data_IF_026645785888
#
_entry.id   IF_026645785888
#
_cell.length_a   1.000
_cell.length_b   1.000
_cell.length_c   1.000
_cell.angle_alpha   90.00
_cell.angle_beta   90.00
_cell.angle_gamma   90.00
#
_symmetry.space_group_name_H-M   'P 1'
#
loop_
_entity.id
_entity.type
_entity.pdbx_description
1 polymer ?
#
# COMPACT_ATOMS: atom_id res chain seq x y z
N UNK A 1 -28.37 7.09 26.24
CA UNK A 1 -27.23 7.73 25.66
C UNK A 1 -27.62 9.08 24.96
N UNK A 2 -26.50 10.37 25.11
CA UNK A 2 -26.71 11.45 25.36
C UNK A 2 -26.74 11.84 23.35
N UNK A 3 -27.96 11.97 22.56
CA UNK A 3 -27.74 12.34 21.47
C UNK A 3 -27.10 13.72 20.60
N UNK A 4 -27.15 14.67 22.20
CA UNK A 4 -26.07 16.07 21.95
C UNK A 4 -24.41 15.47 21.74
N UNK A 5 -24.28 14.57 22.51
CA UNK A 5 -22.66 13.70 22.61
C UNK A 5 -22.37 12.96 21.29
N UNK A 6 -23.47 12.61 20.67
CA UNK A 6 -23.72 11.36 19.60
C UNK A 6 -22.91 12.40 18.34
N UNK A 7 -23.83 13.79 18.17
CA UNK A 7 -23.86 15.20 16.97
C UNK A 7 -22.95 15.33 17.29
N UNK A 8 -22.39 15.37 18.49
CA UNK A 8 -20.47 16.32 18.32
C UNK A 8 -19.71 15.15 17.90
N UNK A 9 -19.77 13.73 18.08
CA UNK A 9 -18.89 13.08 17.91
C UNK A 9 -19.05 12.53 16.32
N UNK A 10 -20.29 12.99 15.58
CA UNK A 10 -20.01 12.89 14.60
C UNK A 10 -19.61 14.06 13.53
N UNK A 11 -19.85 15.37 13.67
CA UNK A 11 -19.57 16.27 13.15
C UNK A 11 -17.53 16.47 13.24
N UNK A 12 -17.49 16.19 14.56
CA UNK A 12 -15.72 15.96 14.66
C UNK A 12 -15.39 14.78 13.50
N UNK A 13 -15.49 13.68 13.33
CA UNK A 13 -15.29 12.68 12.23
C UNK A 13 -15.05 13.55 11.02
N UNK A 14 -16.77 14.05 10.80
CA UNK A 14 -16.91 14.65 9.49
C UNK A 14 -15.51 15.84 9.05
N UNK A 15 -14.99 16.35 10.05
CA UNK A 15 -14.34 17.69 9.69
C UNK A 15 -12.63 16.96 9.56
N UNK A 16 -12.53 15.94 10.40
CA UNK A 16 -11.63 14.31 10.11
C UNK A 16 -11.40 14.12 9.24
N UNK A 17 -12.06 13.74 8.65
CA UNK A 17 -12.58 13.23 7.45
C UNK A 17 -12.24 13.74 6.44
N UNK A 18 -12.96 14.81 6.26
CA UNK A 18 -12.99 15.25 4.96
C UNK A 18 -11.68 16.52 4.71
N UNK A 19 -11.30 17.07 5.62
CA UNK A 19 -10.02 17.79 5.88
C UNK A 19 -10.30 19.52 5.06
N UNK A 20 -11.80 19.76 5.35
CA UNK A 20 -12.17 21.16 4.68
C UNK A 20 -11.59 22.04 5.93
N UNK A 21 -11.19 22.45 6.79
CA UNK A 21 -10.55 23.25 7.58
C UNK A 21 -9.13 22.67 7.78
N UNK A 22 -8.17 23.22 8.54
CA UNK A 22 -7.06 22.34 8.30
C UNK A 22 -6.79 22.86 10.12
N UNK A 23 -6.88 23.81 10.46
CA UNK A 23 -7.18 23.61 12.14
C UNK A 23 -8.21 23.23 12.82
N UNK A 24 -9.61 22.40 12.31
CA UNK A 24 -10.63 21.82 12.77
C UNK A 24 -10.10 20.33 12.50
N UNK A 25 -9.73 20.07 11.49
CA UNK A 25 -9.08 18.79 11.32
C UNK A 25 -8.08 18.52 12.60
N UNK A 26 -7.18 19.49 12.49
CA UNK A 26 -5.68 19.03 13.21
C UNK A 26 -6.62 18.90 15.15
N UNK A 27 -7.29 19.60 15.96
CA UNK A 27 -8.00 19.77 16.84
C UNK A 27 -8.66 18.60 16.96
N UNK A 28 -9.74 18.07 15.68
CA UNK A 28 -10.39 16.69 15.95
C UNK A 28 -8.92 15.53 16.23
N UNK A 29 -8.08 15.48 15.83
CA UNK A 29 -6.79 14.65 15.49
C UNK A 29 -6.42 14.87 16.77
N UNK A 30 -6.13 15.95 17.69
CA UNK A 30 -5.92 16.33 19.04
C UNK A 30 -6.37 15.33 19.83
N UNK A 31 -7.96 15.87 19.85
CA UNK A 31 -8.60 14.99 20.49
C UNK A 31 -8.71 13.77 20.09
N UNK A 32 -8.48 12.97 19.33
CA UNK A 32 -8.46 11.15 19.32
C UNK A 32 -7.04 11.03 19.79
N UNK A 33 -6.01 11.65 19.50
CA UNK A 33 -4.71 11.58 20.44
C UNK A 33 -4.80 11.51 21.89
N UNK A 34 -5.43 12.40 22.32
CA UNK A 34 -5.60 12.97 23.84
C UNK A 34 -6.41 11.48 24.07
N UNK A 35 -7.62 11.17 23.87
CA UNK A 35 -8.20 9.91 24.06
C UNK A 35 -7.64 8.75 24.22
N UNK A 36 -6.72 8.41 23.10
CA UNK A 36 -6.25 7.33 22.66
C UNK A 36 -6.67 6.51 22.05
N UNK A 37 -7.84 7.19 20.90
CA UNK A 37 -8.92 6.39 20.19
C UNK A 37 -8.15 5.93 18.91
N UNK A 38 -7.02 4.68 18.97
CA UNK A 38 -6.48 4.33 17.97
C UNK A 38 -7.37 3.81 17.08
N UNK A 39 -8.20 2.84 17.55
CA UNK A 39 -9.00 1.72 16.75
C UNK A 39 -9.93 2.99 16.05
N UNK A 40 -10.53 3.58 16.30
CA UNK A 40 -11.35 4.90 15.37
C UNK A 40 -10.62 5.28 14.59
N UNK A 41 -9.71 5.39 14.86
CA UNK A 41 -8.47 6.24 14.08
C UNK A 41 -8.31 5.47 12.64
N UNK A 42 -7.53 4.18 12.84
CA UNK A 42 -7.54 3.23 12.11
C UNK A 42 -9.02 2.90 11.11
N UNK A 43 -9.79 3.25 11.50
CA UNK A 43 -11.44 2.66 10.76
C UNK A 43 -11.80 4.33 9.98
N UNK A 44 -11.56 5.11 10.62
CA UNK A 44 -11.53 6.16 9.80
C UNK A 44 -10.84 6.41 8.31
N UNK A 45 -9.58 6.28 8.73
CA UNK A 45 -8.78 5.89 7.89
C UNK A 45 -9.08 5.24 6.15
N UNK A 46 -10.07 4.33 6.01
CA UNK A 46 -10.35 3.32 5.06
C UNK A 46 -11.23 4.32 4.84
N UNK A 47 -11.72 5.14 4.86
CA UNK A 47 -12.54 6.50 4.01
C UNK A 47 -12.15 7.47 4.01
N UNK A 48 -11.08 7.71 4.74
CA UNK A 48 -10.67 9.58 4.94
C UNK A 48 -9.96 9.91 3.30
N UNK A 49 -10.45 11.59 3.47
CA UNK A 49 -9.21 11.73 2.42
C UNK A 49 -7.92 11.20 2.40
N UNK A 50 -7.05 11.43 1.08
CA UNK A 50 -5.55 11.41 1.51
C UNK A 50 -5.07 12.14 2.59
N UNK A 51 -5.20 13.31 2.04
CA UNK A 51 -4.51 14.33 3.28
C UNK A 51 -4.48 13.81 4.73
N UNK A 52 -5.77 13.57 5.36
CA UNK A 52 -6.39 13.04 6.86
C UNK A 52 -5.89 11.94 6.91
N UNK A 53 -5.92 10.82 6.17
CA UNK A 53 -5.43 9.36 6.20
C UNK A 53 -3.77 9.28 6.45
N UNK A 54 -3.31 10.22 5.79
CA UNK A 54 -1.65 10.29 5.76
C UNK A 54 -1.67 11.26 7.37
N UNK A 55 -2.06 11.78 8.04
CA UNK A 55 -1.83 12.58 9.00
C UNK A 55 -2.62 11.83 10.17
N UNK A 56 -3.63 10.88 9.83
CA UNK A 56 -3.90 9.79 11.11
C UNK A 56 -3.11 8.86 11.19
N UNK A 57 -2.21 8.69 10.08
CA UNK A 57 -1.09 7.27 9.72
C UNK A 57 0.40 8.10 10.41
N UNK A 58 1.09 9.40 10.38
CA UNK A 58 1.86 9.92 10.87
C UNK A 58 1.15 10.20 12.93
N UNK A 59 0.07 10.28 12.75
CA UNK A 59 -0.05 10.47 14.24
C UNK A 59 0.00 8.74 15.12
N UNK A 60 -0.36 7.88 14.29
CA UNK A 60 -0.41 6.57 14.99
C UNK A 60 1.39 6.34 14.92
N UNK A 61 2.07 6.93 14.01
CA UNK A 61 3.19 6.13 13.85
C UNK A 61 4.53 6.75 15.34
N UNK A 62 3.78 8.49 15.43
CA UNK A 62 4.69 9.12 16.60
C UNK A 62 3.99 8.57 17.83
N UNK A 63 3.08 7.91 18.12
CA UNK A 63 2.90 7.29 19.04
C UNK A 63 3.21 5.38 19.42
N UNK A 64 3.96 4.92 18.34
CA UNK A 64 4.50 3.97 18.31
C UNK A 64 2.89 3.06 17.94
N UNK A 65 2.15 3.64 17.39
CA UNK A 65 0.92 2.50 17.41
C UNK A 65 0.72 1.63 16.13
N UNK A 66 1.62 0.93 15.80
CA UNK A 66 1.64 0.09 14.51
C UNK A 66 0.54 -0.14 14.02
N UNK A 67 -0.27 -1.57 15.22
CA UNK A 67 -0.90 -2.46 14.79
C UNK A 67 -2.46 -1.92 14.42
N UNK A 68 -2.74 -0.56 15.17
CA UNK A 68 -3.64 -0.03 14.14
C UNK A 68 -3.62 0.52 12.81
N UNK A 69 -2.15 0.47 12.55
CA UNK A 69 -1.51 0.65 11.04
C UNK A 69 -2.11 -0.12 9.69
N UNK A 70 -2.71 -1.49 10.42
CA UNK A 70 -2.81 -3.14 9.32
C UNK A 70 -4.33 -2.98 9.15
N UNK A 71 -4.93 -2.31 9.31
CA UNK A 71 -6.87 -2.03 8.50
C UNK A 71 -6.82 -1.55 7.44
N UNK A 72 -6.13 0.09 7.49
CA UNK A 72 -5.98 0.84 6.36
C UNK A 72 -4.56 0.42 5.96
N UNK A 73 -3.56 -0.21 5.80
CA UNK A 73 -2.70 -1.09 5.54
C UNK A 73 -3.00 -1.93 4.21
N UNK A 74 -4.51 -2.88 4.67
CA UNK A 74 -4.53 -4.21 4.04
C UNK A 74 -5.89 -3.42 3.24
N UNK A 75 -6.56 -2.40 3.29
CA UNK A 75 -8.37 -2.35 3.02
C UNK A 75 -8.59 -1.05 2.14
N UNK A 76 -7.62 -0.03 3.06
CA UNK A 76 -7.88 1.16 2.57
C UNK A 76 -8.00 1.02 0.80
N UNK A 77 -8.80 1.75 0.25
CA UNK A 77 -8.73 2.41 -0.98
C UNK A 77 -8.44 3.89 -1.60
N UNK A 78 -7.94 4.08 -2.48
CA UNK A 78 -7.96 5.35 -2.72
C UNK A 78 -9.20 5.99 -3.11
N UNK A 79 -9.88 7.15 -2.06
CA UNK A 79 -11.42 7.99 -2.40
C UNK A 79 -10.65 8.99 -3.12
N UNK A 80 -10.69 8.87 -4.51
CA UNK A 80 -10.93 9.53 -5.68
C UNK A 80 -12.06 10.15 -5.56
N UNK A 81 -11.99 11.61 -4.64
CA UNK A 81 -13.09 12.63 -5.44
C UNK A 81 -12.61 12.53 -7.06
N UNK A 82 -13.75 12.12 -7.81
CA UNK A 82 -13.95 12.74 -9.06
C UNK A 82 -13.97 14.17 -9.04
N UNK A 83 -12.56 14.73 -9.24
CA UNK A 83 -13.05 15.85 -9.55
C UNK A 83 -13.56 15.95 -10.29
N UNK A 84 -14.92 16.22 -10.45
CA UNK A 84 -15.41 17.15 -11.14
C UNK A 84 -14.51 18.34 -11.73
N UNK A 85 -13.68 18.07 -12.71
CA UNK A 85 -13.52 18.77 -13.85
C UNK A 85 -14.69 19.77 -14.26
N UNK A 86 -14.61 20.31 -13.09
CA UNK A 86 -16.15 21.45 -13.96
C UNK A 86 -15.81 22.01 -14.87
N UNK A 87 -15.98 21.55 -16.28
CA UNK A 87 -16.12 21.83 -17.58
C UNK A 87 -15.96 23.17 -17.95
N UNK A 88 -15.83 23.42 -16.94
CA UNK A 88 -15.42 25.15 -17.24
C UNK A 88 -14.09 25.85 -17.28
N UNK A 89 -13.05 25.17 -17.25
CA UNK A 89 -11.79 25.69 -17.16
C UNK A 89 -10.63 25.85 -18.48
N UNK A 90 -11.78 24.91 -19.27
CA UNK A 90 -10.58 24.67 -21.08
C UNK A 90 -11.47 24.35 -21.55
N UNK A 91 -12.83 25.31 -22.07
CA UNK A 91 -13.64 25.56 -23.14
C UNK A 91 -13.20 26.65 -24.29
N UNK A 92 -12.01 26.79 -24.02
CA UNK A 92 -11.51 27.65 -24.84
C UNK A 92 -10.89 27.13 -26.06
N UNK A 93 -11.75 26.87 -27.32
CA UNK A 93 -11.91 26.56 -28.67
C UNK A 93 -10.52 27.25 -29.25
N UNK A 94 -9.45 26.68 -29.40
CA UNK A 94 -7.98 27.21 -29.69
C UNK A 94 -8.59 28.26 -30.69
N UNK A 95 -9.57 28.81 -31.58
CA UNK A 95 -10.11 29.37 -32.04
C UNK A 95 -10.69 30.54 -31.79
N UNK A 96 -11.57 30.55 -30.87
CA UNK A 96 -12.38 31.06 -30.68
C UNK A 96 -12.43 32.95 -30.47
N UNK A 97 -11.44 33.20 -29.70
CA UNK A 97 -10.82 34.46 -29.50
C UNK A 97 -9.88 35.62 -30.86
N UNK A 98 -9.74 34.57 -32.28
CA UNK A 98 -9.02 35.40 -33.30
C UNK A 98 -10.15 36.27 -33.88
N UNK A 99 -11.35 35.32 -33.88
CA UNK A 99 -12.43 35.99 -34.81
C UNK A 99 -13.07 37.13 -33.83
N UNK A 100 -13.00 37.96 -32.85
CA UNK A 100 -13.47 38.67 -31.80
C UNK A 100 -12.79 39.76 -31.91
N UNK A 101 -11.63 40.32 -32.45
CA UNK A 101 -11.10 41.22 -33.25
C UNK A 101 -11.21 41.87 -34.14
N UNK A 102 -11.89 43.01 -34.01
CA UNK A 102 -12.47 43.97 -35.49
C UNK A 102 -11.62 43.83 -37.32
N UNK A 103 -12.76 43.59 -38.08
CA UNK A 103 -13.00 44.54 -39.45
C UNK A 103 -11.65 44.37 -40.11
N UNK A 104 -11.77 44.08 -41.30
CA UNK A 104 -11.26 44.32 -42.28
C UNK A 104 -9.66 43.33 -42.72
N UNK A 105 -9.28 43.22 -43.53
CA UNK A 105 -8.02 42.00 -43.90
C UNK A 105 -7.48 41.03 -42.76
N UNK A 106 -8.08 40.00 -42.95
CA UNK A 106 -7.35 38.71 -42.81
C UNK A 106 -7.43 37.70 -42.99
N UNK A 107 -7.16 37.02 -43.81
CA UNK A 107 -7.38 35.67 -44.32
C UNK A 107 -7.57 34.62 -43.01
N UNK A 108 -8.78 34.61 -42.93
CA UNK A 108 -9.51 33.47 -42.12
C UNK A 108 -9.07 32.10 -42.08
N UNK A 109 -8.40 31.42 -41.28
CA UNK A 109 -8.03 30.10 -41.54
C UNK A 109 -8.26 29.18 -42.17
N UNK A 110 -7.67 28.97 -42.93
CA UNK A 110 -8.02 27.88 -43.74
C UNK A 110 -8.50 26.49 -43.27
N UNK A 111 -9.64 26.16 -43.98
CA UNK A 111 -10.83 24.77 -43.47
C UNK A 111 -9.85 23.64 -43.05
N UNK A 112 -8.42 22.99 -43.95
CA UNK A 112 -7.53 22.18 -43.88
C UNK A 112 -7.08 22.02 -42.02
N UNK A 113 -6.99 23.61 -41.97
CA UNK A 113 -5.87 23.81 -40.83
C UNK A 113 -7.03 23.57 -39.56
N UNK A 114 -7.89 24.19 -39.80
CA UNK A 114 -9.18 24.06 -38.54
C UNK A 114 -8.91 22.43 -38.53
N UNK A 115 -9.78 21.97 -39.38
CA UNK A 115 -9.56 20.22 -39.24
C UNK A 115 -8.97 19.57 -38.60
N UNK A 116 -7.36 19.58 -39.35
CA UNK A 116 -6.31 19.28 -38.69
C UNK A 116 -6.05 19.43 -37.24
N UNK A 117 -6.54 20.45 -36.67
CA UNK A 117 -6.23 21.76 -35.19
C UNK A 117 -7.38 20.58 -34.13
N UNK A 118 -8.51 20.45 -34.58
CA UNK A 118 -9.63 19.36 -34.37
C UNK A 118 -9.58 18.09 -33.84
N UNK A 119 -8.49 17.74 -35.40
CA UNK A 119 -8.44 16.22 -35.06
C UNK A 119 -6.94 15.94 -34.13
N UNK A 120 -5.84 16.51 -34.08
CA UNK A 120 -5.35 17.03 -32.76
C UNK A 120 -5.90 17.35 -31.39
N UNK A 121 -6.81 17.66 -31.38
CA UNK A 121 -7.21 18.00 -30.23
C UNK A 121 -8.25 16.64 -29.99
N UNK A 122 -8.64 16.34 -30.69
CA UNK A 122 -9.91 15.40 -30.45
C UNK A 122 -9.11 13.95 -30.08
N UNK A 123 -7.31 13.81 -30.50
CA UNK A 123 -6.61 12.67 -30.67
C UNK A 123 -5.87 12.86 -29.29
N UNK A 124 -5.92 14.09 -28.96
CA UNK A 124 -4.70 14.49 -27.45
C UNK A 124 -6.00 14.23 -26.58
N UNK A 125 -7.27 14.63 -26.51
CA UNK A 125 -8.30 14.64 -25.42
C UNK A 125 -8.48 13.26 -25.39
N UNK A 126 -8.46 12.08 -26.38
CA UNK A 126 -8.50 10.38 -26.35
C UNK A 126 -7.55 9.93 -25.73
N UNK A 127 -6.64 9.98 -26.27
CA UNK A 127 -5.32 10.14 -25.52
C UNK A 127 -5.29 10.29 -23.60
N UNK A 128 -5.71 11.34 -23.41
CA UNK A 128 -5.23 11.93 -22.27
C UNK A 128 -6.30 11.10 -21.32
N UNK A 129 -7.63 10.91 -21.65
CA UNK A 129 -8.81 10.32 -21.00
C UNK A 129 -8.26 8.87 -21.20
N UNK A 130 -7.87 7.68 -22.29
CA UNK A 130 -7.53 6.60 -21.87
C UNK A 130 -6.30 6.48 -21.59
N UNK A 131 -5.60 7.23 -20.87
CA UNK A 131 -4.44 7.55 -19.63
C UNK A 131 -4.86 7.30 -18.67
N UNK A 132 -5.77 8.14 -18.16
CA UNK A 132 -6.54 8.56 -17.04
C UNK A 132 -7.93 7.26 -17.00
N UNK A 133 -8.08 6.78 -17.71
CA UNK A 133 -8.75 5.41 -17.30
C UNK A 133 -7.71 4.67 -16.94
N UNK A 134 -6.63 4.30 -17.22
CA UNK A 134 -5.66 3.35 -17.62
C UNK A 134 -4.83 3.74 -15.77
N UNK A 135 -5.03 4.60 -15.35
CA UNK A 135 -4.35 5.38 -13.85
C UNK A 135 -5.97 5.13 -12.93
N UNK A 136 -6.82 5.16 -13.29
CA UNK A 136 -7.73 4.70 -12.73
C UNK A 136 -8.06 3.62 -12.73
N UNK A 137 -7.85 2.46 -13.49
CA UNK A 137 -7.72 1.15 -13.04
C UNK A 137 -7.13 0.78 -11.80
N UNK A 138 -5.77 1.39 -12.18
CA UNK A 138 -4.26 1.12 -10.88
C UNK A 138 -4.47 1.63 -10.05
N UNK A 139 -5.64 0.94 -9.14
CA UNK A 139 -5.46 1.33 -7.36
C UNK A 139 -4.14 1.70 -6.97
N UNK A 140 -3.61 2.58 -6.89
CA UNK A 140 -2.15 2.98 -6.05
C UNK A 140 -2.70 3.86 -5.53
N UNK A 141 -2.72 3.81 -4.08
CA UNK A 141 -2.51 4.61 -2.71
C UNK A 141 -1.48 4.87 -2.14
N UNK A 142 -0.61 6.02 -2.09
CA UNK A 142 0.36 6.38 -1.52
C UNK A 142 -0.17 6.54 -0.23
N UNK A 143 -1.06 6.31 0.57
CA UNK A 143 -1.19 6.13 2.22
C UNK A 143 -0.95 4.76 2.13
N UNK A 144 -1.41 3.89 1.80
CA UNK A 144 -0.88 2.42 1.62
C UNK A 144 0.66 2.24 2.11
N UNK A 145 1.33 2.96 0.68
CA UNK A 145 2.51 2.66 0.18
C UNK A 145 3.87 3.08 1.89
N UNK A 146 3.30 4.42 2.05
CA UNK A 146 3.72 5.35 3.44
C UNK A 146 3.94 4.53 4.18
N UNK A 147 2.79 3.71 4.79
CA UNK A 147 2.51 3.37 5.98
C UNK A 147 3.41 1.54 6.15
N UNK A 148 3.51 1.03 4.89
CA UNK A 148 4.47 0.23 5.10
C UNK A 148 6.12 0.42 4.66
N UNK A 149 6.39 1.39 4.21
CA UNK A 149 7.82 2.13 4.33
C UNK A 149 7.65 2.61 5.56
N UNK A 150 7.01 3.10 6.78
CA UNK A 150 6.99 3.75 7.53
C UNK A 150 7.21 2.20 8.54
N UNK A 151 6.61 1.42 8.37
CA UNK A 151 6.88 0.16 9.68
C UNK A 151 8.07 -0.46 8.71
N UNK A 152 8.20 -0.41 7.47
CA UNK A 152 9.30 -1.21 7.33
C UNK A 152 10.87 -0.61 8.16
N UNK A 153 10.79 0.88 8.52
CA UNK A 153 11.36 1.40 8.84
C UNK A 153 11.95 1.03 10.28
N UNK A 154 10.87 0.73 11.15
CA UNK A 154 11.06 0.14 12.10
C UNK A 154 10.97 -1.36 12.65
N UNK A 155 11.06 -1.78 11.65
CA UNK A 155 11.29 -3.45 11.60
C UNK A 155 12.43 -3.88 12.32
N UNK A 156 13.62 -3.21 12.48
CA UNK A 156 14.54 -3.15 14.09
C UNK A 156 14.10 -3.25 15.13
N UNK A 157 13.09 -2.18 15.23
CA UNK A 157 13.16 -1.41 16.94
C UNK A 157 11.83 -2.05 17.70
N UNK A 158 10.80 -2.33 16.63
CA UNK A 158 9.44 -2.74 17.25
C UNK A 158 9.36 -4.05 16.64
N UNK A 159 8.70 -4.85 18.05
CA UNK A 159 8.51 -6.48 17.49
C UNK A 159 6.65 -6.26 16.93
N UNK A 160 5.70 -5.38 17.29
CA UNK A 160 4.65 -4.81 16.67
C UNK A 160 4.51 -4.55 15.42
N UNK A 161 5.60 -3.36 15.11
CA UNK A 161 5.73 -3.09 13.51
C UNK A 161 6.04 -4.13 12.49
N UNK A 162 6.54 -5.19 13.15
CA UNK A 162 6.83 -6.42 12.07
C UNK A 162 5.77 -7.41 12.35
N UNK A 163 5.08 -7.61 13.66
CA UNK A 163 3.89 -8.21 13.46
C UNK A 163 2.81 -7.17 12.35
N UNK A 164 2.59 -5.54 12.35
CA UNK A 164 1.66 -5.12 11.22
C UNK A 164 2.27 -5.53 10.02
N UNK A 165 3.73 -5.42 9.62
CA UNK A 165 3.80 -5.91 8.23
C UNK A 165 3.81 -7.37 7.84
N UNK A 166 3.84 -8.26 8.73
CA UNK A 166 3.38 -9.93 8.46
C UNK A 166 2.11 -9.48 8.31
N UNK A 167 1.01 -9.00 8.83
CA UNK A 167 -0.44 -9.34 8.55
C UNK A 167 -0.75 -8.22 7.07
N UNK A 168 -0.17 -7.44 7.33
CA UNK A 168 -0.64 -6.26 5.89
C UNK A 168 0.42 -7.77 4.61
N UNK A 169 1.48 -8.25 4.53
CA UNK A 169 1.52 -9.26 3.81
C UNK A 169 0.85 -10.27 3.34
N UNK A 170 0.23 -10.71 4.21
CA UNK A 170 -0.56 -11.70 4.57
C UNK A 170 -1.86 -11.14 3.43
N UNK A 171 -2.77 -10.59 4.49
CA UNK A 171 -4.11 -10.41 4.43
C UNK A 171 -4.57 -8.99 3.58
N UNK A 172 -3.27 -8.13 2.95
CA UNK A 172 -3.89 -7.26 2.10
C UNK A 172 -4.59 -7.34 0.94
N UNK A 173 -5.47 -6.49 0.48
CA UNK A 173 -6.74 -6.79 -0.44
C UNK A 173 -5.69 -6.40 -1.60
N UNK A 174 -4.95 -5.64 -1.69
CA UNK A 174 -3.98 -5.38 -3.14
C UNK A 174 -3.00 -5.76 -2.75
N UNK A 175 -2.48 -6.13 -4.32
CA UNK A 175 -1.32 -7.13 -4.62
C UNK A 175 0.16 -6.58 -4.26
N UNK A 176 0.28 -5.13 -4.71
CA UNK A 176 1.36 -4.33 -4.43
C UNK A 176 1.65 -4.22 -2.84
N UNK A 177 0.97 -3.39 -2.00
CA UNK A 177 1.33 -3.70 -0.86
C UNK A 177 1.55 -4.90 -0.51
N UNK A 178 0.54 -6.18 -0.67
CA UNK A 178 1.10 -7.65 -0.02
C UNK A 178 2.54 -7.68 -0.22
N UNK A 179 3.39 -7.70 -1.63
CA UNK A 179 4.84 -7.65 -2.43
C UNK A 179 5.77 -7.25 -1.76
N UNK A 180 5.16 -5.53 -1.25
CA UNK A 180 5.94 -4.79 -1.17
C UNK A 180 6.09 -4.89 0.93
N UNK A 181 4.99 -5.42 1.53
CA UNK A 181 5.39 -5.61 3.03
C UNK A 181 6.20 -6.90 2.79
N UNK A 182 5.65 -7.87 2.17
CA UNK A 182 6.66 -9.15 2.16
C UNK A 182 8.31 -8.90 1.58
N UNK A 183 8.68 -8.00 1.17
CA UNK A 183 10.01 -7.87 0.80
C UNK A 183 10.53 -7.09 1.79
N UNK A 184 10.22 -6.43 2.97
CA UNK A 184 10.70 -5.55 3.91
C UNK A 184 10.89 -6.41 4.87
N UNK A 185 9.91 -7.40 4.90
CA UNK A 185 10.04 -8.40 6.29
C UNK A 185 11.27 -9.39 5.62
N UNK A 186 11.29 -10.09 4.35
CA UNK A 186 12.32 -10.87 3.91
C UNK A 186 13.37 -10.15 3.79
N UNK A 187 13.83 -9.18 3.15
CA UNK A 187 14.65 -8.90 3.16
C UNK A 187 15.72 -8.36 4.57
N UNK A 188 15.08 -8.43 5.29
CA UNK A 188 15.57 -8.00 7.19
C UNK A 188 16.04 -9.40 7.34
N UNK A 189 17.08 -10.14 7.51
CA UNK A 189 17.27 -11.09 7.37
C UNK A 189 17.89 -11.49 8.93
N UNK A 190 17.68 -10.53 9.64
CA UNK A 190 17.84 -10.74 11.48
C UNK A 190 16.35 -10.51 11.61
N UNK A 191 15.28 -10.30 11.17
CA UNK A 191 13.94 -10.29 11.83
C UNK A 191 14.06 -11.48 11.42
N UNK A 192 14.26 -12.24 10.17
CA UNK A 192 13.65 -13.82 9.69
C UNK A 192 14.40 -14.78 10.65
N UNK A 193 15.43 -14.37 11.01
CA UNK A 193 15.94 -15.89 12.03
C UNK A 193 15.55 -15.29 13.40
N UNK A 194 15.26 -14.44 13.78
CA UNK A 194 14.55 -14.01 15.29
C UNK A 194 13.09 -14.55 15.07
N UNK A 195 12.28 -14.59 14.14
CA UNK A 195 10.80 -14.83 14.08
C UNK A 195 11.54 -16.54 14.45
N UNK A 196 12.25 -17.44 13.51
CA UNK A 196 12.77 -18.42 13.73
C UNK A 196 12.76 -19.24 14.42
N UNK A 197 13.64 -18.58 15.41
CA UNK A 197 13.96 -18.75 16.67
C UNK A 197 12.81 -18.87 17.74
N UNK A 198 11.79 -18.20 17.19
CA UNK A 198 10.91 -17.86 18.10
C UNK A 198 9.64 -18.67 17.74
N UNK A 199 10.11 -19.48 16.99
CA UNK A 199 9.47 -20.59 16.18
C UNK A 199 8.19 -20.38 15.34
N UNK A 200 7.80 -18.66 15.16
CA UNK A 200 7.01 -18.48 14.13
C UNK A 200 7.26 -18.53 12.58
N UNK A 201 8.50 -19.29 12.06
CA UNK A 201 9.02 -19.71 10.86
C UNK A 201 7.54 -20.24 10.44
N UNK A 202 6.95 -20.57 10.77
CA UNK A 202 5.25 -20.86 9.56
C UNK A 202 4.38 -19.38 9.31
N UNK A 203 5.03 -18.16 9.42
CA UNK A 203 4.68 -17.10 9.48
C UNK A 203 5.29 -16.53 8.14
N UNK A 204 6.46 -16.81 8.02
CA UNK A 204 7.35 -16.34 6.90
C UNK A 204 7.04 -17.32 5.58
N UNK A 205 6.38 -18.60 6.32
CA UNK A 205 5.92 -19.66 4.52
C UNK A 205 4.68 -18.39 4.26
N UNK A 206 3.59 -18.43 5.27
CA UNK A 206 2.72 -17.89 4.70
C UNK A 206 2.73 -16.57 3.82
N UNK A 207 3.45 -15.69 3.91
CA UNK A 207 4.34 -14.38 3.71
C UNK A 207 4.85 -14.65 1.96
N UNK A 208 5.46 -15.53 1.85
CA UNK A 208 5.89 -16.36 0.91
C UNK A 208 4.94 -16.76 -0.05
N UNK A 209 3.62 -17.43 0.63
CA UNK A 209 2.93 -18.01 -0.46
C UNK A 209 2.29 -17.22 -0.74
N UNK A 210 1.27 -15.56 -0.08
CA UNK A 210 0.92 -14.65 0.07
C UNK A 210 1.22 -13.71 -1.01
N UNK A 211 2.38 -13.30 -1.15
CA UNK A 211 3.02 -12.55 -1.36
C UNK A 211 3.31 -13.30 -3.46
N UNK A 212 3.56 -13.75 -3.92
CA UNK A 212 3.94 -15.08 -4.79
C UNK A 212 5.35 -14.55 -5.40
N UNK A 213 6.03 -14.28 -4.65
CA UNK A 213 7.05 -13.40 -5.41
C UNK A 213 8.19 -14.72 -4.70
N UNK A 214 9.20 -14.99 -6.07
CA UNK A 214 9.96 -15.78 -5.76
C UNK A 214 10.99 -15.57 -5.35
N UNK A 215 11.41 -14.22 -5.22
CA UNK A 215 12.71 -13.32 -4.08
C UNK A 215 12.50 -13.18 -2.85
N UNK A 216 11.27 -13.15 -2.62
CA UNK A 216 10.52 -13.32 -1.02
C UNK A 216 11.29 -14.77 -0.63
N UNK A 217 10.56 -15.63 -1.48
CA UNK A 217 11.41 -16.91 -0.82
C UNK A 217 12.75 -17.52 -0.94
N UNK A 218 13.30 -16.67 -1.57
CA UNK A 218 15.00 -17.21 -1.96
C UNK A 218 15.78 -16.01 -0.53
N UNK A 219 14.89 -14.65 -0.75
CA UNK A 219 15.75 -13.89 0.60
C UNK A 219 15.22 -14.55 2.10
N UNK A 220 13.88 -15.52 2.62
CA UNK A 220 13.32 -16.17 3.56
C UNK A 220 14.62 -17.23 3.93
N UNK A 221 14.79 -17.81 2.46
CA UNK A 221 15.24 -19.21 2.73
C UNK A 221 16.79 -19.36 2.57
N UNK A 222 17.47 -17.97 1.93
CA UNK A 222 18.75 -17.44 2.38
C UNK A 222 18.91 -17.09 3.99
N UNK A 223 18.33 -16.46 4.67
CA UNK A 223 18.36 -15.66 5.39
C UNK A 223 18.03 -17.20 6.97
N UNK A 224 17.63 -17.97 6.36
CA UNK A 224 17.71 -19.33 7.56
C UNK A 224 19.03 -20.75 7.27
N UNK A 225 19.96 -20.05 6.66
CA UNK A 225 20.57 -20.82 6.18
C UNK A 225 21.41 -21.38 7.69
N UNK A 226 21.38 -20.99 8.47
CA UNK A 226 22.39 -21.12 9.66
C UNK A 226 21.80 -21.88 10.39
N UNK A 227 20.52 -21.75 10.42
CA UNK A 227 19.33 -22.22 11.30
C UNK A 227 19.20 -23.65 10.35
N UNK A 228 19.83 -24.07 9.64
CA UNK A 228 19.55 -25.72 9.13
C UNK A 228 19.43 -27.07 10.20
N UNK A 229 20.16 -26.63 10.93
CA UNK A 229 21.07 -27.79 11.71
C UNK A 229 20.26 -27.63 12.97
N UNK A 230 19.41 -26.74 13.57
CA UNK A 230 18.27 -26.26 14.80
C UNK A 230 17.39 -26.50 14.04
N UNK A 231 16.90 -26.59 12.97
CA UNK A 231 15.68 -27.15 11.93
C UNK A 231 15.34 -28.21 12.39
N UNK A 232 16.24 -28.86 11.62
CA UNK A 232 16.48 -30.64 11.51
C UNK A 232 16.62 -31.29 13.46
N UNK A 233 17.12 -30.11 13.90
CA UNK A 233 16.77 -31.10 15.53
C UNK A 233 15.46 -31.23 16.17
N UNK A 234 14.67 -29.89 15.89
CA UNK A 234 13.27 -29.68 15.85
C UNK A 234 12.46 -30.06 14.88
N UNK A 235 13.11 -31.05 14.03
CA UNK A 235 12.25 -31.84 12.89
C UNK A 235 11.59 -31.31 12.13
N UNK A 236 11.45 -29.79 12.29
CA UNK A 236 10.68 -28.36 11.51
C UNK A 236 10.78 -28.98 9.45
N UNK A 237 9.97 -30.08 9.22
CA UNK A 237 10.32 -30.32 8.02
C UNK A 237 9.41 -29.46 7.12
N UNK A 238 8.32 -28.93 7.49
CA UNK A 238 8.07 -28.19 6.55
C UNK A 238 8.92 -26.96 5.86
N UNK A 239 10.00 -26.41 7.16
CA UNK A 239 11.01 -24.93 6.92
C UNK A 239 11.49 -25.54 5.80
N UNK A 240 11.92 -27.14 6.38
CA UNK A 240 13.10 -27.68 5.31
C UNK A 240 13.21 -27.72 4.09
N UNK A 241 11.90 -28.68 3.79
CA UNK A 241 11.00 -28.59 2.38
C UNK A 241 10.93 -27.22 1.87
N UNK A 242 11.09 -26.02 2.65
CA UNK A 242 10.93 -24.66 1.87
C UNK A 242 12.25 -23.99 1.67
N UNK A 243 13.21 -24.73 2.25
CA UNK A 243 14.25 -24.44 1.71
C UNK A 243 14.44 -24.93 0.68
N UNK A 244 14.82 -26.64 1.02
CA UNK A 244 15.36 -26.93 -0.04
C UNK A 244 14.33 -26.72 -1.15
N UNK A 245 13.43 -26.46 -1.45
CA UNK A 245 12.70 -25.81 -2.98
C UNK A 245 13.26 -24.68 -3.16
N UNK A 246 13.50 -23.83 -2.58
CA UNK A 246 13.49 -22.38 -2.88
C UNK A 246 15.16 -21.73 -2.70
N UNK A 247 15.84 -22.15 -1.89
CA UNK A 247 17.39 -21.80 -1.99
C UNK A 247 18.02 -22.12 -3.24
N UNK A 248 18.77 -20.83 -3.52
CA UNK A 248 19.69 -20.90 -4.13
C UNK A 248 20.64 -21.72 -4.74
N UNK A 249 21.48 -21.61 -3.55
CA UNK A 249 22.16 -23.20 -3.15
C UNK A 249 22.57 -24.14 -3.42
N UNK A 250 22.91 -24.94 -4.73
CA UNK A 250 22.36 -26.43 -4.28
C UNK A 250 23.10 -27.31 -3.33
N UNK A 251 24.14 -26.51 -2.79
CA UNK A 251 24.75 -27.63 -1.16
C UNK A 251 23.83 -27.49 -0.44
N UNK A 252 23.14 -26.31 0.07
CA UNK A 252 22.15 -25.53 1.25
C UNK A 252 20.96 -26.94 0.48
N UNK A 253 20.37 -26.30 0.00
CA UNK A 253 19.32 -27.30 -0.60
C UNK A 253 19.38 -28.81 -0.49
N UNK A 254 20.27 -29.59 -0.57
CA UNK A 254 20.66 -30.44 -0.17
C UNK A 254 20.83 -31.02 1.40
N UNK A 255 21.66 -30.08 1.96
CA UNK A 255 20.92 -30.56 3.29
C UNK A 255 19.87 -30.15 3.53
N UNK A 256 19.20 -29.13 3.43
CA UNK A 256 17.61 -29.00 4.05
C UNK A 256 17.27 -30.30 3.71
N UNK A 257 17.27 -30.74 2.73
CA UNK A 257 16.38 -32.32 2.33
C UNK A 257 16.62 -33.54 2.79
N UNK A 258 18.03 -33.19 3.00
CA UNK A 258 18.65 -34.42 4.29
C UNK A 258 17.81 -34.74 5.45
N UNK A 259 17.72 -33.61 6.06
CA UNK A 259 16.77 -33.71 6.85
C UNK A 259 15.12 -33.87 6.96
N UNK A 260 14.58 -33.92 5.97
CA UNK A 260 13.64 -34.24 5.37
C UNK A 260 13.24 -35.92 4.88
N UNK A 261 12.57 -36.91 6.19
CA UNK A 261 11.99 -37.56 6.22
C UNK A 261 12.02 -38.60 4.67
N UNK A 262 13.02 -39.81 4.02
CA UNK A 262 12.61 -40.28 2.96
C UNK A 262 10.88 -40.32 1.86
N UNK A 263 10.32 -40.47 2.90
CA UNK A 263 8.68 -40.72 2.60
C UNK A 263 8.21 -40.04 2.34
N UNK A 264 8.57 -37.50 2.96
CA UNK A 264 7.91 -36.78 2.58
C UNK A 264 8.67 -36.27 1.43
N UNK A 265 9.92 -36.40 0.96
CA UNK A 265 10.90 -35.87 0.01
C UNK A 265 10.10 -35.41 -1.16
N UNK A 266 9.22 -36.06 -1.87
CA UNK A 266 8.19 -36.23 -3.27
C UNK A 266 7.05 -35.40 -2.79
N UNK A 267 5.93 -35.53 -1.66
CA UNK A 267 5.01 -34.89 -1.53
C UNK A 267 4.99 -33.57 -1.57
N UNK A 268 5.11 -33.17 -2.71
CA UNK A 268 4.87 -31.69 -2.85
C UNK A 268 3.36 -31.10 -3.70
#
# INVERSE_FOLDING_TARGET
MDLRLLARYANRMEHIMHGALEWEMRHGLETLEENKDWELTSIMMLTAGEVPARRMAEMLLRNDQYIPLVLPGCFRRQVRKAELIDRGGLRRKVFRDIDAIDMDDEAGIPEHIRETAEEIQDSAERTRTGALQRELAEDRDGVREFIVDALGEKIALSADAVNALILIACCSMWEDTRRIAALKVANHALTVRKMVAAGRANELLQISAASRMESVAINISNAMTDMISTLKQENNVRVLKFIGKNHPDHAVRRDALEGVPPDQRDSG
#
